data_IF_657908332160
#
_entry.id   IF_657908332160
#
_cell.length_a   1.000
_cell.length_b   1.000
_cell.length_c   1.000
_cell.angle_alpha   90.00
_cell.angle_beta   90.00
_cell.angle_gamma   90.00
#
_symmetry.space_group_name_H-M   'P 1'
#
loop_
_entity.id
_entity.type
_entity.pdbx_description
1 polymer ?
#
# COMPACT_ATOMS: atom_id res chain seq x y z
N UNK A 1 -35.37 -23.23 15.31
CA UNK A 1 -34.55 -24.18 15.87
C UNK A 1 -33.45 -23.10 15.08
N UNK A 2 -32.70 -22.31 15.74
CA UNK A 2 -31.44 -21.23 15.34
C UNK A 2 -30.09 -21.93 15.13
N UNK A 3 -29.61 -21.06 14.40
CA UNK A 3 -27.94 -21.09 14.40
C UNK A 3 -27.30 -21.69 13.13
N UNK A 4 -26.23 -21.48 12.59
CA UNK A 4 -25.44 -20.03 12.18
C UNK A 4 -25.41 -19.93 11.20
N UNK A 5 -24.37 -18.55 10.79
CA UNK A 5 -23.45 -18.02 11.22
C UNK A 5 -23.74 -16.19 10.42
N UNK A 6 -23.26 -15.53 10.89
CA UNK A 6 -23.19 -14.25 10.58
C UNK A 6 -21.95 -14.30 9.73
N UNK A 7 -21.83 -13.98 8.45
CA UNK A 7 -20.83 -13.23 7.12
C UNK A 7 -20.10 -12.38 8.38
N UNK A 8 -19.22 -13.42 8.28
CA UNK A 8 -17.84 -12.42 9.16
C UNK A 8 -17.65 -11.28 8.60
N UNK A 9 -17.64 -10.11 9.48
CA UNK A 9 -17.09 -8.64 8.42
C UNK A 9 -15.16 -9.13 8.30
N UNK A 10 -15.08 -9.55 7.19
CA UNK A 10 -14.10 -9.44 6.74
C UNK A 10 -13.15 -7.80 6.74
N UNK A 11 -12.52 -7.83 8.18
CA UNK A 11 -11.22 -7.18 8.48
C UNK A 11 -10.57 -6.88 6.94
N UNK A 12 -10.96 -5.49 6.12
CA UNK A 12 -9.95 -5.56 4.94
C UNK A 12 -8.83 -5.41 5.66
N UNK A 13 -7.37 -5.56 5.38
CA UNK A 13 -6.41 -5.41 5.70
C UNK A 13 -6.04 -3.59 5.29
N UNK A 14 -5.95 -3.17 6.19
CA UNK A 14 -5.59 -1.25 5.84
C UNK A 14 -4.46 -1.63 5.60
N UNK A 15 -4.35 -1.56 3.89
CA UNK A 15 -2.81 -1.11 3.05
C UNK A 15 -2.19 0.25 2.92
N UNK A 16 -1.57 0.39 4.14
CA UNK A 16 -1.28 1.64 4.24
C UNK A 16 0.37 2.16 3.79
N UNK A 17 0.56 3.10 2.73
CA UNK A 17 1.79 3.40 1.92
C UNK A 17 1.88 4.48 2.86
N UNK A 18 3.44 4.68 3.37
CA UNK A 18 4.12 5.93 3.84
C UNK A 18 4.88 6.20 2.82
N UNK A 19 4.74 7.74 2.58
CA UNK A 19 5.68 8.48 2.11
C UNK A 19 6.39 9.42 3.00
N UNK A 20 7.44 9.86 3.04
CA UNK A 20 8.32 10.80 3.30
C UNK A 20 8.80 11.85 2.70
N UNK A 21 8.66 13.20 3.27
CA UNK A 21 8.90 14.12 2.63
C UNK A 21 9.42 14.79 3.70
N UNK A 22 11.01 15.60 2.92
CA UNK A 22 11.71 16.42 4.15
C UNK A 22 13.14 17.08 3.66
N UNK A 23 13.53 18.26 3.86
CA UNK A 23 14.02 18.90 3.60
C UNK A 23 15.92 18.59 4.07
N UNK A 24 15.88 17.36 5.05
CA UNK A 24 17.40 17.30 5.05
C UNK A 24 17.51 15.50 4.81
N UNK A 25 18.53 15.59 4.21
CA UNK A 25 19.07 14.44 3.42
C UNK A 25 19.83 13.38 4.57
N UNK A 26 20.43 13.75 5.58
CA UNK A 26 21.01 13.33 6.71
C UNK A 26 19.60 12.02 7.09
N UNK A 27 18.33 12.67 7.01
CA UNK A 27 17.36 11.64 7.77
C UNK A 27 16.99 10.62 6.53
N UNK A 28 17.21 11.19 5.75
CA UNK A 28 16.65 10.25 4.29
C UNK A 28 17.15 8.62 4.33
N UNK A 29 18.47 8.15 4.78
CA UNK A 29 19.09 7.47 4.69
C UNK A 29 17.99 6.63 6.12
N UNK A 30 18.13 6.92 7.56
CA UNK A 30 17.19 6.64 8.10
C UNK A 30 16.22 6.06 7.99
N UNK A 31 15.59 7.10 7.32
CA UNK A 31 13.53 6.53 7.11
C UNK A 31 13.54 5.59 5.98
N UNK A 32 14.99 5.14 5.48
CA UNK A 32 14.66 4.39 4.41
C UNK A 32 14.46 2.79 4.84
N UNK A 33 15.05 2.59 6.34
CA UNK A 33 14.60 1.27 7.33
C UNK A 33 13.60 0.96 7.70
N UNK A 34 12.27 2.16 7.36
CA UNK A 34 11.06 1.65 8.12
C UNK A 34 10.14 1.27 6.84
N UNK A 35 10.66 0.81 5.90
CA UNK A 35 10.05 0.38 4.52
C UNK A 35 8.97 0.93 3.93
N UNK A 36 9.42 2.44 3.64
CA UNK A 36 8.38 3.37 3.07
C UNK A 36 8.49 2.93 1.72
N UNK A 37 7.43 3.63 1.19
CA UNK A 37 6.80 3.49 -0.27
C UNK A 37 7.74 4.48 -0.67
N UNK A 38 7.99 5.70 -0.54
CA UNK A 38 8.82 6.90 -1.54
C UNK A 38 9.28 7.53 -0.15
N UNK A 39 10.35 8.34 -1.11
CA UNK A 39 10.66 9.33 -0.15
C UNK A 39 11.00 10.48 -0.87
N UNK A 40 10.34 11.80 -0.23
CA UNK A 40 10.95 13.06 -1.11
C UNK A 40 11.59 13.88 -0.65
N UNK A 41 12.71 14.31 -1.30
CA UNK A 41 13.43 15.55 -0.88
C UNK A 41 12.85 16.90 -1.27
N UNK A 42 12.65 17.98 -0.45
CA UNK A 42 12.51 19.47 -0.68
C UNK A 42 13.75 19.70 -1.04
N UNK A 43 13.68 20.94 -2.16
CA UNK A 43 12.38 21.27 -3.06
C UNK A 43 12.04 20.42 -4.08
N UNK A 44 10.64 19.97 -4.07
CA UNK A 44 10.46 18.81 -4.97
C UNK A 44 9.12 19.54 -6.19
N UNK A 45 9.04 19.12 -7.02
CA UNK A 45 8.39 19.61 -8.46
C UNK A 45 7.53 19.18 -8.04
N UNK A 46 6.37 19.72 -8.67
CA UNK A 46 4.96 18.60 -8.86
C UNK A 46 4.90 17.72 -9.80
N UNK A 47 5.88 17.73 -10.66
CA UNK A 47 6.09 16.40 -11.62
C UNK A 47 6.50 14.97 -10.47
N UNK A 48 7.11 15.42 -9.99
CA UNK A 48 7.55 14.18 -8.76
C UNK A 48 6.54 13.64 -7.81
N UNK A 49 5.55 14.47 -7.25
CA UNK A 49 4.34 14.37 -6.59
C UNK A 49 3.16 13.55 -7.38
N UNK A 50 3.23 14.01 -8.63
CA UNK A 50 2.29 13.39 -9.48
C UNK A 50 2.34 11.48 -10.00
N UNK A 51 3.60 11.96 -10.07
CA UNK A 51 5.09 10.28 -10.30
C UNK A 51 4.86 9.65 -9.76
N UNK A 52 4.99 9.95 -8.43
CA UNK A 52 4.43 9.19 -6.76
C UNK A 52 3.50 8.65 -6.73
N UNK A 53 2.14 9.50 -6.71
CA UNK A 53 0.57 9.04 -6.55
C UNK A 53 0.37 8.12 -8.06
N UNK A 54 1.02 8.11 -9.34
CA UNK A 54 0.58 7.31 -10.20
C UNK A 54 1.02 6.14 -9.54
N UNK A 55 2.20 5.52 -9.23
CA UNK A 55 2.68 4.35 -8.96
C UNK A 55 2.15 3.84 -7.65
N UNK A 56 1.92 5.00 -6.79
CA UNK A 56 1.09 4.22 -5.54
C UNK A 56 0.00 3.87 -6.02
N UNK A 57 -1.50 4.48 -7.02
CA UNK A 57 -2.26 3.91 -7.22
C UNK A 57 -2.40 2.27 -8.39
N UNK A 58 -0.80 2.27 -9.21
CA UNK A 58 -0.24 0.97 -9.63
C UNK A 58 -0.38 -0.13 -8.67
N UNK A 59 0.34 0.49 -7.58
CA UNK A 59 0.56 -0.77 -6.57
C UNK A 59 -0.36 -1.02 -5.68
N UNK A 60 -1.41 -0.21 -5.62
CA UNK A 60 -2.50 -0.41 -4.71
C UNK A 60 -3.86 -1.31 -5.77
N UNK A 61 -3.98 -0.98 -6.99
CA UNK A 61 -4.59 -1.79 -7.89
C UNK A 61 -4.09 -3.62 -7.40
N UNK A 62 -2.42 -3.60 -8.15
CA UNK A 62 -1.81 -4.80 -8.28
C UNK A 62 -2.07 -5.40 -7.14
N UNK A 63 -2.31 -5.47 -5.57
CA UNK A 63 -2.54 -5.53 -4.14
C UNK A 63 -3.94 -6.49 -3.97
N UNK A 64 -5.40 -5.88 -4.98
CA UNK A 64 -6.28 -6.16 -5.36
C UNK A 64 -6.84 -6.87 -5.55
N UNK A 65 -5.99 -7.75 -6.93
CA UNK A 65 -6.07 -8.47 -8.25
C UNK A 65 -5.32 -10.16 -7.17
N UNK A 66 -4.77 -9.99 -5.91
CA UNK A 66 -3.91 -11.04 -5.30
C UNK A 66 -4.79 -11.79 -4.47
N UNK A 67 -6.17 -11.35 -4.26
CA UNK A 67 -7.11 -11.74 -4.05
C UNK A 67 -7.62 -12.55 -4.55
N UNK A 68 -7.29 -13.86 -5.14
CA UNK A 68 -7.95 -14.85 -6.33
C UNK A 68 -8.02 -15.73 -5.33
N UNK A 69 -9.44 -16.59 -5.18
CA UNK A 69 -9.89 -17.59 -3.64
C UNK A 69 -9.51 -19.19 -4.63
N UNK A 70 -9.57 -19.76 -3.58
CA UNK A 70 -9.36 -21.46 -3.57
C UNK A 70 -9.77 -21.76 -5.02
N UNK A 71 -7.84 -22.44 -5.58
CA UNK A 71 -8.12 -23.46 -6.66
C UNK A 71 -8.50 -25.01 -6.42
N UNK A 72 -10.09 -25.34 -5.94
CA UNK A 72 -10.64 -26.09 -6.09
C UNK A 72 -10.68 -26.83 -7.51
N UNK A 73 -9.74 -27.53 -8.09
CA UNK A 73 -10.21 -28.58 -9.18
C UNK A 73 -10.13 -29.76 -8.85
N UNK A 74 -10.99 -30.31 -9.21
CA UNK A 74 -11.00 -32.11 -9.51
C UNK A 74 -11.64 -32.15 -11.02
N UNK A 75 -11.34 -32.91 -11.44
CA UNK A 75 -11.39 -33.92 -12.98
C UNK A 75 -10.99 -34.92 -12.36
#
# INVERSE_FOLDING_TARGET
MVCCWHKTSASSPINRFIVFITAWKEHAVEAFELEAFDYILKPYQESRITGMLQKLEAAWQQQQTSSTPCRDGNA
#
